data_IF_108661650938
#
_entry.id   IF_108661650938
#
_cell.length_a   1.000
_cell.length_b   1.000
_cell.length_c   1.000
_cell.angle_alpha   90.00
_cell.angle_beta   90.00
_cell.angle_gamma   90.00
#
_symmetry.space_group_name_H-M   'P 1'
#
loop_
_entity.id
_entity.type
_entity.pdbx_description
1 polymer ?
#
# COMPACT_ATOMS: atom_id res chain seq x y z
N UNK A 1 -13.24 14.50 7.55
CA UNK A 1 -11.74 14.49 7.57
C UNK A 1 -10.95 13.75 7.80
N UNK A 2 -11.00 13.53 9.53
CA UNK A 2 -10.80 12.44 10.64
C UNK A 2 -10.41 11.11 9.85
N UNK A 3 -11.22 10.87 9.13
CA UNK A 3 -10.84 9.48 8.59
C UNK A 3 -9.77 9.49 7.26
N UNK A 4 -9.10 10.68 6.80
CA UNK A 4 -8.19 11.19 5.63
C UNK A 4 -6.95 10.85 7.00
N UNK A 5 -6.96 11.95 7.71
CA UNK A 5 -6.06 12.27 8.98
C UNK A 5 -5.31 10.68 9.49
N UNK A 6 -6.65 9.68 9.74
CA UNK A 6 -6.37 8.68 10.84
C UNK A 6 -5.73 7.75 9.21
N UNK A 7 -5.93 7.50 8.40
CA UNK A 7 -5.87 6.84 7.12
C UNK A 7 -4.18 7.33 6.73
N UNK A 8 -4.06 8.24 6.54
CA UNK A 8 -2.76 8.67 6.42
C UNK A 8 -1.56 8.63 7.59
N UNK A 9 -2.25 8.93 8.66
CA UNK A 9 -0.55 8.12 9.96
C UNK A 9 -0.51 6.76 9.85
N UNK A 10 -1.59 5.70 9.72
CA UNK A 10 -1.10 4.71 9.65
C UNK A 10 -0.14 4.56 8.17
N UNK A 11 -0.26 4.76 7.27
CA UNK A 11 -0.07 4.85 5.89
C UNK A 11 1.83 4.94 5.89
N UNK A 12 2.11 6.58 6.30
CA UNK A 12 2.75 6.83 7.14
C UNK A 12 3.97 5.84 7.96
N UNK A 13 2.92 5.71 8.99
CA UNK A 13 4.10 4.40 9.64
C UNK A 13 4.45 3.13 9.33
N UNK A 14 3.78 2.50 7.84
CA UNK A 14 4.43 1.45 7.61
C UNK A 14 5.35 2.11 6.38
N UNK A 15 5.51 3.04 6.17
CA UNK A 15 7.08 3.70 5.21
C UNK A 15 8.18 2.72 5.38
N UNK A 16 8.61 3.02 6.91
CA UNK A 16 9.49 2.03 7.55
C UNK A 16 9.42 0.54 7.32
N UNK A 17 8.74 -0.23 6.67
CA UNK A 17 8.94 -1.11 6.49
C UNK A 17 8.29 -1.28 5.19
N UNK A 18 9.16 -0.56 4.03
CA UNK A 18 8.88 -0.72 2.64
C UNK A 18 9.52 -1.73 2.24
N UNK A 19 10.49 -2.01 2.56
CA UNK A 19 11.44 -3.37 2.03
C UNK A 19 10.60 -4.84 2.35
N UNK A 20 9.56 -4.84 3.43
CA UNK A 20 9.14 -5.87 3.91
C UNK A 20 8.39 -6.72 2.96
N UNK A 21 9.08 -7.94 2.31
CA UNK A 21 8.88 -8.67 1.37
C UNK A 21 6.85 -9.17 1.73
N UNK A 22 5.75 -8.89 0.34
CA UNK A 22 4.91 -9.40 0.58
C UNK A 22 4.50 -11.17 1.37
N UNK A 23 5.97 -11.62 0.85
CA UNK A 23 6.13 -13.24 1.16
C UNK A 23 6.66 -13.40 2.59
N UNK A 24 7.09 -12.55 2.72
CA UNK A 24 7.32 -12.65 3.97
C UNK A 24 6.39 -12.40 5.10
N UNK A 25 5.78 -11.15 4.99
CA UNK A 25 4.58 -10.78 5.97
C UNK A 25 3.35 -11.68 5.69
N UNK A 26 3.12 -12.71 4.54
CA UNK A 26 1.92 -13.87 4.47
C UNK A 26 2.75 -14.92 5.72
N UNK A 27 3.91 -15.24 5.39
CA UNK A 27 4.66 -16.28 6.25
C UNK A 27 4.35 -15.93 7.99
N UNK A 28 4.49 -14.77 8.48
CA UNK A 28 4.42 -14.18 9.72
C UNK A 28 3.02 -14.05 10.41
N UNK A 29 2.16 -13.96 9.30
CA UNK A 29 0.83 -13.27 9.41
C UNK A 29 -0.66 -14.37 10.32
N UNK A 30 -0.07 -15.63 10.66
CA UNK A 30 -0.73 -16.31 11.37
C UNK A 30 -2.13 -16.63 10.54
N UNK A 31 -2.31 -16.27 9.14
CA UNK A 31 -3.53 -16.18 8.49
C UNK A 31 -3.43 -17.58 8.23
N UNK A 32 -4.78 -18.49 7.89
CA UNK A 32 -4.87 -19.45 7.49
C UNK A 32 -5.03 -19.36 6.39
N UNK A 33 -3.88 -20.29 5.29
CA UNK A 33 -4.61 -20.52 3.95
C UNK A 33 -5.66 -20.93 3.74
N UNK A 34 -6.20 -21.09 2.64
CA UNK A 34 -5.91 -20.04 1.66
C UNK A 34 -6.42 -18.20 1.67
N UNK A 35 -6.80 -17.96 3.06
CA UNK A 35 -7.30 -16.57 2.73
C UNK A 35 -6.05 -15.62 2.16
N UNK A 36 -6.58 -14.39 1.83
CA UNK A 36 -5.79 -13.69 1.42
C UNK A 36 -5.47 -11.95 2.87
N UNK A 37 -4.29 -12.01 2.53
CA UNK A 37 -3.92 -11.04 3.92
C UNK A 37 -4.84 -9.75 3.39
N UNK A 38 -5.28 -9.15 2.32
CA UNK A 38 -5.52 -8.04 1.91
C UNK A 38 -6.59 -8.27 0.92
N UNK A 39 -7.95 -7.78 1.07
CA UNK A 39 -9.01 -7.98 0.11
C UNK A 39 -9.08 -6.91 -0.60
N UNK A 40 -8.14 -6.03 -0.69
CA UNK A 40 -8.43 -4.35 -1.86
C UNK A 40 -6.78 -4.24 -1.66
N UNK A 41 -6.49 -3.43 -2.95
CA UNK A 41 -5.31 -2.80 -3.47
C UNK A 41 -5.46 -1.13 -3.72
N UNK A 42 -4.88 -0.22 -2.98
CA UNK A 42 -5.06 0.83 -3.62
C UNK A 42 -3.71 0.98 -4.34
N UNK A 43 -3.51 1.35 -5.40
CA UNK A 43 -2.15 1.64 -6.73
C UNK A 43 -2.24 3.27 -6.65
N UNK A 44 -1.42 3.88 -5.89
CA UNK A 44 -1.55 5.26 -6.10
C UNK A 44 0.16 5.86 -6.91
N UNK A 45 -0.12 6.24 -8.15
CA UNK A 45 1.20 6.66 -8.44
C UNK A 45 1.18 8.61 -8.57
N UNK A 46 1.99 8.90 -8.05
CA UNK A 46 2.16 10.53 -7.93
C UNK A 46 2.65 10.77 -9.90
N UNK A 47 1.81 10.67 -10.28
CA UNK A 47 1.88 11.56 -12.11
C UNK A 47 2.32 13.11 -11.51
N UNK A 48 3.24 13.65 -11.62
CA UNK A 48 3.59 15.25 -11.55
C UNK A 48 2.41 15.93 -12.50
N UNK A 49 2.31 16.87 -11.70
CA UNK A 49 1.36 17.89 -12.85
C UNK A 49 2.10 18.42 -13.77
N UNK A 50 2.19 17.62 -14.89
CA UNK A 50 3.60 18.15 -15.83
C UNK A 50 3.23 16.37 -16.80
N UNK A 51 3.61 15.23 -16.10
CA UNK A 51 3.86 13.93 -16.89
C UNK A 51 2.20 13.62 -17.57
N UNK A 52 1.43 14.64 -18.07
CA UNK A 52 1.24 14.19 -19.56
C UNK A 52 1.50 14.79 -20.48
N UNK A 53 2.77 14.05 -20.68
CA UNK A 53 3.29 14.77 -21.97
C UNK A 53 4.16 13.71 -22.90
N UNK A 54 3.31 13.06 -23.66
CA UNK A 54 3.08 12.11 -25.04
C UNK A 54 3.49 11.05 -25.27
N UNK A 55 2.58 9.95 -25.34
CA UNK A 55 2.75 8.68 -26.12
C UNK A 55 1.69 8.66 -26.83
N UNK A 56 2.20 9.25 -28.32
CA UNK A 56 1.38 8.71 -29.46
C UNK A 56 2.38 7.09 -29.98
#
# INVERSE_FOLDING_TARGET
RDGVKATHKRLTALLGHEHASLALAQRCSGVAAPAPLFSALLNYRHSGVGSVSDQA
#
